data_IF_879444407262
#
_entry.id   IF_879444407262
#
_cell.length_a   1.000
_cell.length_b   1.000
_cell.length_c   1.000
_cell.angle_alpha   90.00
_cell.angle_beta   90.00
_cell.angle_gamma   90.00
#
_symmetry.space_group_name_H-M   'P 1'
#
loop_
_entity.id
_entity.type
_entity.pdbx_description
1 polymer ?
#
# COMPACT_ATOMS: atom_id res chain seq x y z
N UNK A 1 0.83 -33.36 -20.61
CA UNK A 1 1.16 -32.52 -19.50
C UNK A 1 -0.36 -32.35 -18.62
N UNK A 2 -0.71 -32.41 -17.68
CA UNK A 2 -1.98 -32.22 -17.18
C UNK A 2 -1.98 -30.61 -16.60
N UNK A 3 -2.60 -29.99 -17.07
CA UNK A 3 -2.93 -29.10 -15.93
C UNK A 3 -2.94 -28.96 -14.57
N UNK A 4 -1.76 -28.16 -13.80
CA UNK A 4 -2.13 -28.36 -12.34
C UNK A 4 -3.25 -27.63 -12.00
N UNK A 5 -4.09 -28.20 -11.75
CA UNK A 5 -5.29 -27.96 -11.17
C UNK A 5 -5.40 -27.17 -9.81
N UNK A 6 -4.89 -25.95 -9.65
CA UNK A 6 -4.74 -25.18 -8.46
C UNK A 6 -6.13 -25.36 -7.91
N UNK A 7 -6.83 -26.10 -6.91
CA UNK A 7 -7.89 -25.95 -5.51
C UNK A 7 -7.56 -24.88 -4.97
N UNK A 8 -8.27 -23.17 -5.00
CA UNK A 8 -8.34 -22.53 -3.91
C UNK A 8 -8.74 -22.91 -2.51
N UNK A 9 -7.75 -22.71 -1.85
CA UNK A 9 -7.75 -23.05 -0.35
C UNK A 9 -8.52 -21.75 0.49
N UNK A 10 -9.35 -20.59 -0.32
CA UNK A 10 -9.89 -19.69 -0.10
C UNK A 10 -10.57 -19.53 -1.03
N UNK A 11 -12.32 -19.89 -0.42
CA UNK A 11 -13.55 -18.67 -1.26
C UNK A 11 -14.11 -18.12 -0.93
N UNK A 12 -14.10 -16.78 -1.11
CA UNK A 12 -14.70 -15.30 -0.29
C UNK A 12 -15.72 -15.54 -0.07
N UNK A 13 -16.64 -16.62 -1.17
CA UNK A 13 -17.88 -16.50 -1.22
C UNK A 13 -18.93 -17.44 0.18
N UNK A 14 -17.67 -18.21 0.79
CA UNK A 14 -18.09 -18.69 2.04
C UNK A 14 -18.03 -17.69 3.20
N UNK A 15 -17.13 -16.72 3.25
CA UNK A 15 -17.20 -16.30 4.60
C UNK A 15 -18.04 -15.03 4.62
N UNK A 16 -17.62 -14.92 5.93
CA UNK A 16 -18.82 -13.62 6.67
C UNK A 16 -17.49 -12.68 6.66
N UNK A 17 -18.47 -11.83 5.98
CA UNK A 17 -17.87 -9.84 5.88
C UNK A 17 -17.07 -9.63 6.86
N UNK A 18 -16.86 -10.01 8.44
CA UNK A 18 -16.03 -9.44 9.21
C UNK A 18 -15.08 -9.86 9.26
N UNK A 19 -15.33 -11.04 8.27
CA UNK A 19 -13.74 -12.09 8.76
C UNK A 19 -12.74 -11.69 7.31
N UNK A 20 -13.36 -11.38 6.39
CA UNK A 20 -12.85 -10.70 5.35
C UNK A 20 -12.14 -9.44 5.71
N UNK A 21 -13.02 -8.55 6.03
CA UNK A 21 -12.08 -7.45 6.79
C UNK A 21 -11.24 -7.26 7.55
N UNK A 22 -11.16 -8.48 8.81
CA UNK A 22 -10.19 -8.73 9.92
C UNK A 22 -8.95 -9.40 8.96
N UNK A 23 -8.99 -10.24 7.98
CA UNK A 23 -8.05 -10.61 7.71
C UNK A 23 -7.13 -9.90 6.16
N UNK A 24 -7.86 -8.80 5.40
CA UNK A 24 -8.04 -8.26 4.30
C UNK A 24 -7.81 -6.87 4.42
N UNK A 25 -8.15 -6.51 5.78
CA UNK A 25 -8.27 -4.99 5.78
C UNK A 25 -9.33 -4.51 4.85
N UNK A 26 -10.00 -4.88 4.23
CA UNK A 26 -10.96 -4.66 2.65
C UNK A 26 -12.29 -5.50 2.96
N UNK A 27 -13.21 -5.21 2.61
CA UNK A 27 -14.41 -5.79 2.64
C UNK A 27 -14.28 -6.55 0.94
N UNK A 28 -15.36 -7.52 0.90
CA UNK A 28 -15.62 -8.39 0.03
C UNK A 28 -15.72 -7.79 -1.22
N UNK A 29 -16.60 -6.60 -1.71
CA UNK A 29 -16.78 -5.65 -3.02
C UNK A 29 -15.91 -4.70 -3.18
N UNK A 30 -14.98 -4.60 -2.51
CA UNK A 30 -13.43 -3.68 -2.93
C UNK A 30 -12.70 -4.72 -3.04
N UNK A 31 -12.66 -5.60 -2.57
CA UNK A 31 -11.25 -7.15 -3.11
C UNK A 31 -11.51 -7.49 -4.85
N UNK A 32 -13.42 -7.30 -4.39
CA UNK A 32 -13.67 -8.17 -6.18
C UNK A 32 -12.95 -6.64 -6.93
N UNK A 33 -13.27 -5.20 -6.47
CA UNK A 33 -13.35 -4.69 -8.09
C UNK A 33 -11.61 -4.54 -7.76
N UNK A 34 -11.00 -4.53 -6.83
CA UNK A 34 -9.54 -4.08 -6.95
C UNK A 34 -8.89 -5.51 -7.60
N UNK A 35 -9.75 -6.82 -7.53
CA UNK A 35 -9.09 -7.97 -8.37
C UNK A 35 -9.25 -7.50 -9.95
N UNK A 36 -10.26 -7.50 -9.96
CA UNK A 36 -10.66 -6.84 -11.90
C UNK A 36 -9.79 -5.55 -12.10
N UNK A 37 -9.40 -5.00 -11.54
CA UNK A 37 -8.88 -3.94 -11.90
C UNK A 37 -7.40 -4.26 -12.26
N UNK A 38 -6.68 -4.93 -11.05
CA UNK A 38 -5.46 -5.75 -11.17
C UNK A 38 -4.91 -6.80 -12.48
N UNK A 39 -6.30 -7.51 -12.64
CA UNK A 39 -6.32 -8.92 -13.58
C UNK A 39 -5.57 -8.56 -14.34
N UNK A 40 -5.72 -7.69 -15.93
CA UNK A 40 -4.78 -7.53 -16.86
C UNK A 40 -3.61 -7.35 -16.64
N UNK A 41 -3.19 -7.04 -15.55
CA UNK A 41 -1.63 -7.05 -14.85
C UNK A 41 -1.25 -8.26 -14.56
N UNK A 42 -1.99 -9.33 -14.02
CA UNK A 42 -1.55 -10.75 -13.33
C UNK A 42 -2.10 -11.72 -14.54
N UNK A 43 -2.39 -11.32 -15.33
CA UNK A 43 -2.88 -12.65 -16.52
C UNK A 43 -2.00 -12.68 -17.12
N UNK A 44 -0.85 -11.51 -17.52
CA UNK A 44 0.17 -11.32 -18.85
C UNK A 44 0.54 -12.71 -18.93
N UNK A 45 0.72 -13.20 -20.49
CA UNK A 45 0.84 -14.15 -20.96
C UNK A 45 2.95 -14.45 -21.20
N UNK A 46 3.10 -13.29 -20.84
CA UNK A 46 4.67 -12.99 -21.12
C UNK A 46 5.98 -13.60 -20.35
N UNK A 47 5.20 -14.13 -19.41
CA UNK A 47 5.95 -14.65 -18.25
C UNK A 47 4.80 -15.73 -17.36
N UNK A 48 5.05 -16.85 -18.10
CA UNK A 48 4.70 -18.31 -17.15
C UNK A 48 3.61 -17.52 -16.45
N UNK A 49 2.06 -18.48 -17.03
CA UNK A 49 0.75 -18.78 -15.91
C UNK A 49 1.57 -19.30 -14.49
N UNK A 50 1.27 -18.66 -13.52
CA UNK A 50 1.91 -19.40 -11.88
C UNK A 50 0.93 -20.47 -11.72
N UNK A 51 -0.31 -20.86 -12.67
CA UNK A 51 -1.33 -21.54 -12.13
C UNK A 51 -2.21 -20.99 -11.19
N UNK A 52 -1.66 -19.74 -10.77
CA UNK A 52 -2.57 -19.24 -9.33
C UNK A 52 -3.67 -18.37 -9.91
N UNK A 53 -4.85 -18.38 -9.57
CA UNK A 53 -5.78 -17.24 -10.45
C UNK A 53 -5.71 -16.05 -9.55
N UNK A 54 -5.75 -14.99 -10.50
CA UNK A 54 -5.74 -13.53 -10.05
C UNK A 54 -6.28 -13.09 -8.21
N UNK A 55 -7.56 -13.74 -8.32
CA UNK A 55 -8.56 -13.52 -6.93
C UNK A 55 -7.32 -13.94 -5.90
N UNK A 56 -6.38 -15.35 -5.69
CA UNK A 56 -6.09 -16.03 -5.13
C UNK A 56 -4.28 -15.34 -4.61
N UNK A 57 -3.98 -14.92 -5.86
CA UNK A 57 -3.24 -14.01 -5.82
C UNK A 57 -2.95 -12.45 -5.15
N UNK A 58 -4.31 -11.90 -5.29
CA UNK A 58 -4.78 -10.63 -4.70
C UNK A 58 -4.69 -10.71 -2.77
N UNK A 59 -5.64 -11.96 -2.72
CA UNK A 59 -5.97 -12.35 -1.52
C UNK A 59 -4.54 -12.41 -0.58
N UNK A 60 -3.70 -13.42 -0.94
CA UNK A 60 -2.39 -13.79 -0.50
C UNK A 60 -1.49 -12.52 -0.31
N UNK A 61 -1.48 -11.88 -1.25
CA UNK A 61 -0.72 -9.94 -0.49
C UNK A 61 -1.80 -9.41 -0.24
N UNK A 62 -2.86 -9.72 0.32
CA UNK A 62 -3.82 -8.35 0.76
C UNK A 62 -3.37 -8.96 2.37
N UNK A 63 -3.61 -10.38 2.52
CA UNK A 63 -3.12 -10.90 4.39
C UNK A 63 -2.02 -11.07 4.61
N UNK A 64 -0.83 -10.71 3.80
CA UNK A 64 0.39 -10.33 4.20
C UNK A 64 0.36 -8.94 4.32
N UNK A 65 0.11 -7.76 3.56
CA UNK A 65 -0.30 -6.53 4.19
C UNK A 65 -0.77 -6.31 4.96
N UNK A 66 -1.84 -6.94 5.59
CA UNK A 66 -3.07 -6.91 6.61
C UNK A 66 -2.36 -7.27 7.82
N UNK A 67 -1.47 -8.58 7.51
CA UNK A 67 -0.75 -9.14 9.01
C UNK A 67 0.22 -9.00 9.19
N UNK A 68 1.30 -8.41 8.63
CA UNK A 68 2.96 -8.37 8.51
C UNK A 68 3.49 -9.44 9.03
N UNK A 69 2.67 -10.60 8.31
CA UNK A 69 3.68 -11.90 8.91
C UNK A 69 4.95 -12.23 7.94
N UNK A 70 5.52 -13.52 7.96
CA UNK A 70 6.59 -13.61 7.13
C UNK A 70 5.74 -14.30 5.71
N UNK A 71 6.58 -14.38 4.67
CA UNK A 71 6.13 -15.27 3.25
C UNK A 71 5.78 -16.12 3.57
N UNK A 72 6.40 -16.84 4.24
CA UNK A 72 6.41 -18.47 4.48
C UNK A 72 5.04 -18.81 4.80
N UNK A 73 4.54 -18.47 5.76
CA UNK A 73 3.53 -18.40 6.63
C UNK A 73 2.17 -18.20 5.85
N UNK A 74 2.16 -17.07 5.10
CA UNK A 74 1.65 -16.42 4.24
C UNK A 74 1.32 -17.40 2.82
N UNK A 75 2.57 -17.75 2.45
CA UNK A 75 2.71 -18.61 1.29
C UNK A 75 2.10 -20.24 1.91
N UNK A 76 2.24 -20.22 2.85
CA UNK A 76 1.65 -21.92 2.99
C UNK A 76 0.13 -21.79 3.59
N UNK A 77 -0.13 -21.03 3.74
CA UNK A 77 -2.02 -20.80 4.50
C UNK A 77 -2.31 -20.43 2.62
N UNK A 78 -1.84 -20.24 1.63
CA UNK A 78 -2.37 -19.91 0.54
C UNK A 78 -1.93 -21.28 -0.39
N UNK A 79 -1.13 -22.17 0.20
CA UNK A 79 -1.01 -23.36 -0.72
C UNK A 79 -0.02 -23.34 -1.72
N UNK A 80 0.66 -22.41 -1.43
CA UNK A 80 1.80 -21.72 -2.35
C UNK A 80 3.48 -22.22 -1.89
N UNK A 81 4.07 -22.13 -2.57
CA UNK A 81 5.94 -21.44 -1.91
C UNK A 81 6.44 -20.46 -1.94
N UNK A 82 6.94 -20.44 -0.91
CA UNK A 82 7.54 -18.94 -0.59
C UNK A 82 8.28 -18.35 -1.93
N UNK A 83 8.92 -19.43 -2.52
CA UNK A 83 9.60 -18.24 -4.00
C UNK A 83 8.47 -17.90 -5.04
N UNK A 84 7.64 -18.35 -4.82
CA UNK A 84 6.13 -18.59 -5.54
C UNK A 84 5.32 -16.98 -5.10
N UNK A 85 5.27 -17.13 -3.98
CA UNK A 85 4.61 -16.19 -3.36
C UNK A 85 5.34 -15.19 -3.29
N UNK A 86 6.66 -14.71 -3.31
CA UNK A 86 7.60 -13.44 -3.57
C UNK A 86 7.33 -12.85 -4.57
N UNK A 87 7.41 -13.78 -5.73
CA UNK A 87 7.11 -13.27 -7.17
C UNK A 87 5.64 -12.78 -7.36
N UNK A 88 4.45 -13.43 -6.67
CA UNK A 88 3.43 -12.95 -6.67
C UNK A 88 3.28 -11.62 -5.98
N UNK A 89 3.75 -11.25 -4.59
CA UNK A 89 4.34 -10.05 -3.87
C UNK A 89 4.50 -9.17 -5.12
N UNK A 90 5.53 -9.20 -5.69
CA UNK A 90 6.21 -8.35 -6.53
C UNK A 90 5.39 -7.89 -7.41
N UNK A 91 4.76 -8.72 -8.01
CA UNK A 91 3.91 -8.45 -9.91
C UNK A 91 2.42 -7.66 -8.64
N UNK A 92 2.07 -8.54 -7.99
CA UNK A 92 0.63 -7.13 -7.33
C UNK A 92 1.22 -5.66 -7.26
N UNK A 93 1.99 -5.69 -6.71
CA UNK A 93 2.70 -4.16 -5.53
C UNK A 93 3.05 -3.65 -7.25
N UNK A 94 3.80 -4.15 -8.02
CA UNK A 94 3.92 -3.34 -9.55
C UNK A 94 2.68 -2.91 -10.24
N UNK A 95 1.83 -3.77 -10.26
CA UNK A 95 0.12 -3.30 -10.51
C UNK A 95 -0.35 -2.68 -9.60
N UNK A 96 -0.58 -2.38 -8.32
CA UNK A 96 -1.08 -1.55 -7.62
C UNK A 96 -0.29 -0.39 -7.47
N UNK A 97 0.58 -0.11 -7.50
CA UNK A 97 1.65 0.88 -7.64
C UNK A 97 1.52 1.89 -9.25
N UNK A 98 0.76 0.86 -10.11
CA UNK A 98 0.35 1.66 -11.25
C UNK A 98 -0.58 2.56 -11.48
N UNK A 99 -1.32 2.26 -10.30
CA UNK A 99 -3.24 2.62 -9.62
C UNK A 99 -2.98 3.69 -8.69
N UNK A 100 -1.84 3.85 -7.93
CA UNK A 100 -1.58 5.08 -6.63
C UNK A 100 -2.41 5.89 -7.48
N UNK A 101 -1.80 6.77 -8.56
CA UNK A 101 -2.51 8.21 -8.80
C UNK A 101 -3.89 8.32 -8.83
N UNK A 102 -4.43 7.26 -9.16
CA UNK A 102 -6.24 7.50 -8.82
C UNK A 102 -6.86 7.63 -7.86
N UNK A 103 -5.77 6.98 -6.17
CA UNK A 103 -6.59 6.75 -5.44
C UNK A 103 -5.50 7.75 -4.36
N UNK A 104 -4.21 8.41 -4.31
CA UNK A 104 -3.63 8.98 -3.83
C UNK A 104 -3.27 10.30 -4.29
N UNK A 105 -4.35 10.82 -4.24
CA UNK A 105 -4.19 12.54 -5.35
C UNK A 105 -4.50 13.46 -3.94
N UNK A 106 -3.42 14.77 -3.95
CA UNK A 106 -3.75 15.75 -3.71
C UNK A 106 -4.61 16.57 -4.09
N UNK A 107 -5.86 17.61 -3.23
CA UNK A 107 -6.73 18.29 -3.57
C UNK A 107 -6.29 19.39 -4.74
N UNK A 108 -7.08 19.40 -5.82
CA UNK A 108 -7.13 21.02 -6.82
C UNK A 108 -7.27 21.92 -5.91
N UNK A 109 -7.51 22.84 -6.42
CA UNK A 109 -7.65 24.69 -6.41
C UNK A 109 -9.39 24.32 -5.97
N UNK A 110 -9.82 23.87 -6.69
CA UNK A 110 -11.03 23.53 -7.23
C UNK A 110 -12.31 23.27 -5.25
N UNK A 111 -11.34 22.50 -5.16
CA UNK A 111 -11.60 21.17 -4.03
C UNK A 111 -11.32 21.90 -2.57
N UNK A 112 -10.33 22.59 -2.43
CA UNK A 112 -9.69 23.70 -1.36
C UNK A 112 -10.96 24.03 -0.57
N UNK A 113 -11.66 24.68 -1.02
CA UNK A 113 -12.90 24.92 -0.25
C UNK A 113 -13.55 24.25 0.50
N UNK A 114 -13.98 23.10 0.00
CA UNK A 114 -14.59 21.98 0.84
C UNK A 114 -13.35 21.15 2.48
N UNK A 115 -12.45 21.19 1.70
CA UNK A 115 -11.22 20.37 2.48
C UNK A 115 -11.10 21.80 3.78
N UNK A 116 -10.96 22.70 3.47
CA UNK A 116 -10.71 23.67 4.10
C UNK A 116 -11.94 23.89 5.37
N UNK A 117 -13.40 23.54 4.29
CA UNK A 117 -14.35 23.54 5.16
C UNK A 117 -14.48 22.31 6.48
N UNK A 118 -13.87 21.29 5.83
CA UNK A 118 -13.86 19.81 6.60
C UNK A 118 -13.04 19.98 7.59
N UNK A 119 -12.12 20.29 7.86
CA UNK A 119 -10.84 20.71 8.76
C UNK A 119 -11.43 21.74 9.78
N UNK A 120 -12.08 23.21 9.01
CA UNK A 120 -12.54 23.73 10.36
C UNK A 120 -13.48 23.51 10.87
N UNK A 121 -14.49 22.09 10.13
CA UNK A 121 -15.85 21.82 11.13
C UNK A 121 -15.14 20.78 12.42
N UNK A 122 -13.86 19.83 11.98
CA UNK A 122 -13.16 19.54 13.13
C UNK A 122 -12.49 19.88 14.30
N UNK A 123 -12.34 21.11 13.87
CA UNK A 123 -10.90 21.59 14.95
C UNK A 123 -11.48 23.20 15.18
N UNK A 124 -11.88 24.04 14.22
CA UNK A 124 -12.04 25.72 13.80
C UNK A 124 -10.85 26.09 13.78
N UNK A 125 -10.15 25.28 13.54
CA UNK A 125 -8.66 26.18 12.47
C UNK A 125 -8.88 26.39 11.14
N UNK A 126 -8.88 28.03 10.86
CA UNK A 126 -9.40 28.25 9.17
C UNK A 126 -7.42 27.69 8.45
N UNK A 127 -8.25 27.40 6.68
CA UNK A 127 -7.27 27.30 6.12
C UNK A 127 -6.61 26.34 6.11
N UNK A 128 -6.85 25.24 6.97
CA UNK A 128 -6.23 23.49 6.97
C UNK A 128 -6.35 22.94 5.06
N UNK A 129 -5.61 22.71 4.72
CA UNK A 129 -6.06 22.03 2.99
C UNK A 129 -5.09 20.66 3.48
N UNK A 130 -4.68 20.38 4.54
CA UNK A 130 -4.01 19.15 4.63
C UNK A 130 -3.63 18.80 5.93
N UNK A 131 -2.81 17.23 6.83
CA UNK A 131 -2.70 17.25 7.94
C UNK A 131 -1.19 16.70 7.70
N UNK A 132 -0.23 16.83 7.40
CA UNK A 132 1.03 16.28 7.30
C UNK A 132 1.93 15.88 8.55
N UNK A 133 2.61 14.28 8.39
CA UNK A 133 3.77 14.02 9.31
C UNK A 133 4.55 13.06 8.43
N UNK A 134 5.78 12.84 9.11
CA UNK A 134 6.77 12.11 8.78
C UNK A 134 6.39 11.08 10.01
N UNK A 135 6.86 9.29 9.23
CA UNK A 135 6.52 8.04 9.64
C UNK A 135 7.85 6.98 9.22
N UNK A 136 8.08 6.40 10.02
CA UNK A 136 9.65 5.61 10.05
C UNK A 136 9.11 4.03 9.45
N UNK A 137 8.81 3.60 8.31
CA UNK A 137 8.94 2.01 8.00
C UNK A 137 10.37 1.52 8.20
N UNK A 138 10.08 0.48 9.28
CA UNK A 138 11.46 -0.27 9.11
C UNK A 138 11.46 -1.61 8.00
N UNK A 139 13.00 -1.39 8.10
CA UNK A 139 13.33 -1.90 6.91
C UNK A 139 15.10 -3.07 7.19
N UNK A 140 14.89 -3.67 6.03
CA UNK A 140 16.21 -4.05 6.14
C UNK A 140 17.51 -3.33 5.18
N UNK A 141 18.69 -2.82 5.57
CA UNK A 141 19.07 -1.92 4.58
C UNK A 141 19.71 -2.42 3.34
N UNK A 142 20.24 -2.29 2.33
CA UNK A 142 21.67 -2.61 1.95
C UNK A 142 22.82 -2.69 2.34
N UNK A 143 24.18 -3.68 2.77
CA UNK A 143 25.13 -3.69 3.35
C UNK A 143 26.38 -2.41 3.74
N UNK A 144 26.14 -2.12 1.99
CA UNK A 144 27.18 -0.65 1.80
C UNK A 144 26.47 0.16 2.11
N UNK A 145 25.44 0.43 2.44
CA UNK A 145 25.08 2.03 2.81
C UNK A 145 24.18 1.69 3.91
N UNK A 146 24.24 0.84 5.25
CA UNK A 146 22.93 0.89 6.39
C UNK A 146 23.10 1.67 7.02
N UNK A 147 23.91 2.65 7.20
CA UNK A 147 24.11 3.96 8.25
C UNK A 147 22.77 4.93 7.65
N UNK A 148 23.31 5.12 6.39
CA UNK A 148 22.09 6.19 5.72
C UNK A 148 20.54 5.74 6.10
N UNK A 149 20.35 4.53 6.17
CA UNK A 149 18.87 4.17 6.63
C UNK A 149 18.19 4.32 8.48
N UNK A 150 19.83 4.81 9.21
CA UNK A 150 19.39 4.35 10.53
C UNK A 150 19.14 6.38 11.25
N UNK A 151 17.91 5.67 11.72
CA UNK A 151 16.83 6.82 11.93
C UNK A 151 17.57 7.65 13.23
N UNK A 152 16.90 8.42 14.44
CA UNK A 152 17.40 8.57 15.25
C UNK A 152 17.03 7.97 16.91
N UNK A 153 16.20 6.98 16.01
CA UNK A 153 15.86 6.04 17.28
C UNK A 153 16.41 4.84 17.45
N UNK A 154 17.59 5.01 16.39
CA UNK A 154 18.46 3.69 16.39
C UNK A 154 18.10 2.53 15.92
N UNK A 155 17.22 2.13 14.98
CA UNK A 155 16.95 1.22 13.76
C UNK A 155 16.62 1.69 12.43
N UNK A 156 16.90 1.07 11.52
CA UNK A 156 16.96 1.43 9.77
C UNK A 156 15.69 1.41 9.53
N UNK A 157 15.51 2.51 8.36
CA UNK A 157 14.20 2.88 8.01
C UNK A 157 14.24 3.41 7.09
N UNK A 158 12.73 3.97 6.09
CA UNK A 158 12.74 4.98 5.15
C UNK A 158 11.90 5.96 6.09
N UNK A 159 12.21 6.90 5.69
CA UNK A 159 11.54 8.09 6.32
C UNK A 159 10.17 8.64 5.37
N UNK A 160 8.75 8.08 5.54
CA UNK A 160 8.00 8.59 4.43
C UNK A 160 7.16 9.87 5.04
N UNK A 161 6.92 10.91 4.24
CA UNK A 161 5.85 11.72 5.05
C UNK A 161 5.05 11.65 3.84
N UNK A 162 3.84 11.94 4.78
CA UNK A 162 2.09 11.26 4.65
C UNK A 162 1.31 12.33 4.56
N UNK A 163 0.69 12.89 3.83
CA UNK A 163 -0.69 14.09 4.18
C UNK A 163 -1.71 13.64 3.89
N UNK A 164 -2.84 13.52 4.90
CA UNK A 164 -3.68 13.39 5.16
C UNK A 164 -4.89 14.32 5.07
N UNK A 165 -6.23 13.94 4.65
CA UNK A 165 -6.91 15.38 4.95
C UNK A 165 -7.86 14.55 5.96
N UNK A 166 -9.36 15.58 6.12
CA UNK A 166 -9.95 15.50 7.06
C UNK A 166 -10.41 14.54 7.99
N UNK A 167 -10.97 13.59 6.64
CA UNK A 167 -11.73 12.46 6.03
C UNK A 167 -11.19 11.48 6.32
N UNK A 168 -9.70 11.47 6.80
CA UNK A 168 -8.31 10.60 6.94
C UNK A 168 -7.55 9.50 5.94
N UNK A 169 -8.07 10.54 4.98
CA UNK A 169 -7.84 10.19 3.79
C UNK A 169 -6.62 10.57 3.30
N UNK A 170 -5.62 9.40 2.27
CA UNK A 170 -4.41 9.73 2.30
C UNK A 170 -4.44 10.50 0.90
N UNK A 171 -3.71 11.98 0.99
CA UNK A 171 -4.02 12.74 -0.67
C UNK A 171 -2.48 12.48 -1.25
N UNK A 172 -1.51 12.07 -0.28
CA UNK A 172 -0.07 12.59 -0.76
C UNK A 172 1.21 11.55 0.19
N UNK A 173 1.93 11.08 -0.65
CA UNK A 173 2.74 10.12 0.09
C UNK A 173 4.06 10.24 -0.55
N UNK A 174 5.28 10.67 0.26
CA UNK A 174 6.46 10.79 -0.14
C UNK A 174 7.57 10.02 0.71
N UNK A 175 8.10 8.41 -0.07
CA UNK A 175 8.73 7.65 0.77
C UNK A 175 9.89 7.37 -0.01
N UNK A 176 10.97 8.89 -0.66
CA UNK A 176 11.91 8.91 -1.36
C UNK A 176 13.10 8.77 -0.53
N UNK A 177 13.05 8.97 0.97
CA UNK A 177 14.10 9.32 1.48
C UNK A 177 14.53 8.58 2.74
N UNK A 178 15.67 7.82 3.05
CA UNK A 178 16.27 7.22 3.93
C UNK A 178 16.32 7.66 5.63
N UNK A 179 16.13 7.03 6.56
CA UNK A 179 15.69 7.07 7.92
C UNK A 179 16.54 8.24 8.95
N UNK A 180 18.16 8.50 7.97
CA UNK A 180 18.20 9.36 8.97
C UNK A 180 18.47 10.97 8.51
N UNK A 181 17.57 11.23 7.15
CA UNK A 181 17.16 12.72 6.82
C UNK A 181 15.93 13.16 7.60
N UNK A 182 16.10 14.09 7.94
CA UNK A 182 15.61 14.85 8.53
C UNK A 182 14.05 15.54 7.83
N UNK A 183 12.70 15.24 8.74
CA UNK A 183 11.54 15.76 8.35
C UNK A 183 11.17 17.36 7.50
N UNK A 184 11.82 17.97 7.72
CA UNK A 184 11.84 19.38 7.02
C UNK A 184 12.61 19.09 5.68
N UNK A 185 14.02 18.64 6.02
CA UNK A 185 14.65 18.31 4.31
C UNK A 185 13.58 17.51 3.22
N UNK A 186 12.75 16.27 3.98
CA UNK A 186 11.64 15.38 3.75
C UNK A 186 10.36 16.40 2.60
N UNK A 187 10.29 17.26 3.44
CA UNK A 187 9.27 18.52 3.14
C UNK A 187 9.51 19.61 1.74
N UNK A 188 10.59 19.87 2.36
CA UNK A 188 11.46 20.75 1.29
C UNK A 188 11.35 19.78 -0.39
N UNK A 189 11.75 18.93 -0.19
CA UNK A 189 12.57 18.19 -1.34
C UNK A 189 10.69 17.28 -1.96
N UNK A 190 9.53 17.61 -1.50
CA UNK A 190 8.52 17.15 -2.16
C UNK A 190 7.64 18.38 -2.80
N UNK A 191 6.39 17.75 -3.28
CA UNK A 191 5.49 18.60 -4.30
C UNK A 191 4.96 19.75 -3.14
N UNK A 192 4.84 19.45 -2.22
CA UNK A 192 4.05 20.00 -1.36
C UNK A 192 4.21 21.59 -0.90
N UNK A 193 5.55 21.94 -0.73
CA UNK A 193 5.44 23.52 -1.26
C UNK A 193 4.76 24.54 -2.23
N UNK A 194 5.04 23.98 -3.45
CA UNK A 194 4.49 24.47 -4.16
C UNK A 194 2.79 24.46 -4.17
N UNK A 195 2.31 23.56 -3.16
CA UNK A 195 0.51 23.32 -3.62
C UNK A 195 0.40 24.36 -2.07
N UNK A 196 1.37 25.06 -1.41
CA UNK A 196 0.95 25.44 0.05
C UNK A 196 1.36 27.30 -0.27
N UNK A 197 2.13 27.63 -1.46
CA UNK A 197 2.03 29.29 -2.25
C UNK A 197 1.40 29.38 -2.88
#
# INVERSE_FOLDING_TARGET
MNPRVYRPLVDLSTMEERHIILRYRLDRATIHELCAQLEPALMSPIRQPTGIPPLVQVLSVLHFLASGSFQTTVAMSSGMSQPMFSKILSRVLSALTKHMRRYIVFPEEVDLATVKGDFYALGHIPNIIGAIDGTHVALVPPKDDEQVYRNRKSYHSMNVQVVCLADQYISHVNAKFPGSVHDAYVMRNSSIPYVME
#
